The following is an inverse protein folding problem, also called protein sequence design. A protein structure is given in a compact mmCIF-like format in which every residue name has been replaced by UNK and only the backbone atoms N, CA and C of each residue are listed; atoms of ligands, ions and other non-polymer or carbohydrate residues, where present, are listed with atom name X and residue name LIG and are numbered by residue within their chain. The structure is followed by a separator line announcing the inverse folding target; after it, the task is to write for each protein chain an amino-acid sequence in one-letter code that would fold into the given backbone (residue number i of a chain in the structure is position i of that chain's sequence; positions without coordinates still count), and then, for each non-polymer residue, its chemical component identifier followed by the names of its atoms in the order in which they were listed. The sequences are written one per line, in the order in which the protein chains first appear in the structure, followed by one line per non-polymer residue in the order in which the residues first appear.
data_IF_103416967059
#
_entry.id   IF_103416967059
#
_cell.length_a   1.000
_cell.length_b   1.000
_cell.length_c   1.000
_cell.angle_alpha   90.00
_cell.angle_beta   90.00
_cell.angle_gamma   90.00
#
_symmetry.space_group_name_H-M   'P 1'
#
loop_
_entity.id
_entity.type
_entity.pdbx_description
1 polymer ?
#
# COMPACT_ATOMS: atom_id res chain seq x y z
N UNK A 1 -1.40 21.12 -2.55
CA UNK A 1 -0.66 20.99 -1.79
C UNK A 1 -1.21 20.86 -0.33
N UNK A 2 -1.41 20.14 0.44
CA UNK A 2 -1.70 20.24 2.04
C UNK A 2 -0.65 20.52 3.37
N UNK A 3 -0.81 21.10 4.17
CA UNK A 3 -0.06 21.17 5.27
C UNK A 3 -0.63 20.02 5.94
N UNK A 4 -0.13 19.42 6.84
CA UNK A 4 -0.14 18.45 8.16
C UNK A 4 -1.15 19.03 8.71
N UNK A 5 -1.58 19.98 9.26
CA UNK A 5 -2.54 20.73 9.90
C UNK A 5 -3.92 20.12 9.45
N UNK A 6 -4.23 20.83 8.12
CA UNK A 6 -5.41 20.20 7.55
C UNK A 6 -5.66 19.13 6.84
N UNK A 7 -4.19 18.30 6.82
CA UNK A 7 -4.69 16.80 6.95
C UNK A 7 -5.17 16.35 8.21
N UNK A 8 -4.33 16.80 9.30
CA UNK A 8 -4.99 16.02 10.59
C UNK A 8 -6.23 16.36 10.94
N UNK A 9 -6.93 17.46 10.80
CA UNK A 9 -8.42 18.09 10.54
C UNK A 9 -9.37 17.37 9.62
N UNK A 10 -9.10 17.02 8.34
CA UNK A 10 -9.64 16.10 7.38
C UNK A 10 -9.81 14.93 7.90
N UNK A 11 -8.99 14.51 8.85
CA UNK A 11 -8.83 12.51 9.25
C UNK A 11 -9.33 12.63 10.39
N UNK A 12 -9.93 13.96 11.33
CA UNK A 12 -10.47 13.80 12.25
C UNK A 12 -9.13 12.95 13.85
N UNK A 13 -7.91 13.94 13.73
CA UNK A 13 -6.86 13.53 14.10
C UNK A 13 -6.26 14.61 14.84
N UNK A 14 -4.96 14.31 15.68
CA UNK A 14 -4.50 15.21 16.54
C UNK A 14 -2.94 14.97 15.04
N UNK A 15 -2.14 16.50 15.14
CA UNK A 15 -0.90 16.63 14.16
C UNK A 15 0.09 15.78 14.70
N UNK A 16 0.00 15.58 16.29
CA UNK A 16 1.27 14.52 16.82
C UNK A 16 0.46 12.72 17.10
N UNK A 17 -0.69 12.64 16.83
CA UNK A 17 -0.56 11.38 16.01
C UNK A 17 -0.18 11.40 14.34
N UNK A 18 -0.59 11.97 13.78
CA UNK A 18 -0.14 11.62 12.67
C UNK A 18 1.36 12.13 12.29
N UNK A 19 2.48 12.67 13.23
CA UNK A 19 3.60 12.51 12.91
C UNK A 19 4.26 11.07 13.86
N UNK A 20 3.08 10.64 15.03
CA UNK A 20 3.74 9.23 15.25
C UNK A 20 3.61 8.26 14.27
N UNK A 21 2.65 8.07 13.22
CA UNK A 21 2.45 7.55 12.01
C UNK A 21 3.83 7.95 10.93
N UNK A 22 3.96 9.21 10.94
CA UNK A 22 4.80 9.18 9.51
C UNK A 22 6.57 8.82 10.18
N UNK A 23 6.54 8.88 11.26
CA UNK A 23 8.28 8.14 12.24
C UNK A 23 7.76 6.57 12.25
N UNK A 24 6.97 6.04 12.66
CA UNK A 24 6.59 4.39 12.69
C UNK A 24 6.85 3.70 10.87
N UNK A 25 6.22 4.64 10.14
CA UNK A 25 6.15 4.12 8.28
C UNK A 25 7.69 4.80 8.26
N UNK A 26 8.30 4.75 8.50
CA UNK A 26 9.84 6.30 7.94
C UNK A 26 9.13 7.12 7.09
N UNK A 27 8.43 7.88 7.05
CA UNK A 27 7.43 8.40 5.73
C UNK A 27 8.16 9.89 6.02
N UNK A 28 8.63 10.26 5.16
CA UNK A 28 9.12 12.00 5.48
C UNK A 28 8.14 12.96 5.80
N UNK A 29 8.77 13.85 6.79
CA UNK A 29 8.20 14.91 7.46
C UNK A 29 8.59 16.61 6.54
N UNK A 30 7.66 16.84 5.78
CA UNK A 30 7.65 18.11 5.49
C UNK A 30 7.32 19.13 6.04
N UNK A 31 7.79 20.73 6.38
CA UNK A 31 7.09 22.06 6.37
C UNK A 31 6.29 22.69 5.50
N UNK A 32 5.31 23.32 6.39
CA UNK A 32 4.07 23.61 5.66
C UNK A 32 3.18 23.41 4.96
N UNK A 33 3.12 23.72 3.42
CA UNK A 33 2.46 23.05 2.49
C UNK A 33 2.92 22.12 1.63
N UNK A 34 4.03 21.11 1.72
CA UNK A 34 4.66 20.02 1.15
C UNK A 34 4.23 18.91 1.27
N UNK A 35 3.13 18.61 1.68
CA UNK A 35 2.19 17.33 1.39
C UNK A 35 1.62 17.35 0.04
N UNK A 36 1.64 16.02 -0.60
CA UNK A 36 1.24 15.68 -1.95
C UNK A 36 -0.45 15.62 -1.65
N UNK A 37 -1.17 15.18 -2.24
CA UNK A 37 -2.50 14.31 -2.23
C UNK A 37 -2.17 13.19 -2.40
N UNK A 38 -0.89 12.74 -3.09
CA UNK A 38 -0.67 11.10 -3.09
C UNK A 38 -0.23 10.39 -1.39
N UNK A 39 0.34 11.46 -0.73
CA UNK A 39 1.02 11.72 0.63
C UNK A 39 -0.26 11.99 2.09
N UNK A 40 -1.68 12.38 1.12
CA UNK A 40 -2.75 12.54 2.31
C UNK A 40 -3.44 11.08 2.00
N UNK A 41 -3.60 10.41 0.32
CA UNK A 41 -4.24 9.27 0.49
C UNK A 41 -3.73 8.06 1.21
N UNK A 42 -2.36 7.66 1.46
CA UNK A 42 -1.71 7.20 2.17
C UNK A 42 -2.10 7.27 3.37
N UNK A 43 -2.24 8.61 3.84
CA UNK A 43 -2.47 8.54 5.85
C UNK A 43 -3.55 8.16 5.60
N UNK A 44 -4.45 8.17 4.94
CA UNK A 44 -6.04 8.21 4.95
C UNK A 44 -6.47 6.60 4.83
N UNK A 45 -5.53 5.67 4.54
CA UNK A 45 -5.67 4.83 4.24
C UNK A 45 -4.93 3.73 5.57
N UNK A 46 -3.72 4.65 6.20
CA UNK A 46 -3.34 3.76 6.95
C UNK A 46 -4.24 4.06 8.57
N UNK A 47 -5.34 5.04 8.97
CA UNK A 47 -5.87 5.56 9.42
C UNK A 47 -7.23 4.42 9.27
N UNK A 48 -7.61 4.99 8.45
CA UNK A 48 -8.58 3.98 7.97
C UNK A 48 -8.27 2.48 8.66
N UNK A 49 -6.98 1.71 8.57
CA UNK A 49 -7.14 0.54 8.65
C UNK A 49 -6.80 0.06 9.97
N UNK A 50 -5.67 1.02 10.71
CA UNK A 50 -6.02 1.37 12.25
C UNK A 50 -6.82 1.31 12.95
N UNK A 51 -8.06 2.15 12.19
CA UNK A 51 -9.65 2.31 12.83
C UNK A 51 -10.55 1.50 12.65
N UNK A 52 -10.13 0.09 12.11
CA UNK A 52 -11.07 -1.16 11.45
C UNK A 52 -9.62 -2.06 12.20
N UNK A 53 -9.20 -1.86 12.95
CA UNK A 53 -8.25 -2.70 14.50
C UNK A 53 -7.55 -3.22 13.65
N UNK A 54 -6.57 -3.28 12.66
CA UNK A 54 -5.99 -3.42 11.73
C UNK A 54 -4.34 -3.27 12.60
N UNK A 55 -3.24 -4.32 13.42
CA UNK A 55 -2.84 -4.06 13.83
C UNK A 55 -1.22 -3.14 12.83
N UNK A 56 -0.58 -2.31 13.98
CA UNK A 56 0.73 -1.56 13.45
C UNK A 56 1.56 -2.55 13.06
N UNK A 57 2.06 -3.53 13.38
CA UNK A 57 3.01 -4.80 13.09
C UNK A 57 2.75 -5.10 11.27
N UNK A 58 0.97 -5.49 11.18
CA UNK A 58 0.88 -5.96 10.43
C UNK A 58 0.61 -4.70 8.89
N UNK A 59 0.47 -3.83 9.21
CA UNK A 59 0.56 -2.92 8.61
C UNK A 59 1.99 -2.22 7.94
N UNK A 60 2.94 -2.29 9.21
CA UNK A 60 4.08 -1.74 8.68
C UNK A 60 4.79 -2.79 7.85
N UNK A 61 4.29 -4.18 8.45
CA UNK A 61 5.27 -5.58 7.37
C UNK A 61 4.54 -5.39 5.79
N UNK A 62 3.49 -5.24 6.23
CA UNK A 62 2.40 -4.95 4.46
C UNK A 62 3.52 -3.42 3.44
N UNK A 63 3.62 -2.45 4.39
CA UNK A 63 4.20 -1.08 3.69
C UNK A 63 5.71 -2.10 3.18
N UNK A 64 6.40 -2.67 3.97
CA UNK A 64 7.98 -2.70 3.83
C UNK A 64 8.17 -3.59 2.69
N UNK A 65 6.97 -4.61 2.56
CA UNK A 65 6.78 -5.57 1.53
C UNK A 65 6.34 -5.10 0.07
N UNK A 66 5.54 -3.95 0.06
CA UNK A 66 5.25 -3.08 -0.87
C UNK A 66 6.33 -2.26 -1.42
N UNK A 67 7.06 -1.72 -0.41
CA UNK A 67 8.24 -0.78 -0.56
C UNK A 67 8.94 -2.04 -1.46
N UNK A 68 9.74 -3.11 -1.01
CA UNK A 68 9.99 -4.21 -1.78
C UNK A 68 10.10 -4.30 -3.17
N UNK A 69 9.00 -4.48 -3.32
CA UNK A 69 7.95 -5.32 -4.37
C UNK A 69 8.41 -3.77 -5.57
N UNK A 70 8.20 -3.02 -5.00
CA UNK A 70 8.29 -1.37 -5.73
C UNK A 70 9.63 -1.52 -6.53
N UNK A 71 10.47 -1.70 -5.88
CA UNK A 71 11.84 -1.54 -5.87
C UNK A 71 12.31 -2.92 -6.89
N UNK A 72 12.07 -3.81 -7.36
CA UNK A 72 11.86 -4.61 -7.54
C UNK A 72 11.11 -4.73 -9.40
N UNK A 73 10.13 -3.69 -8.93
CA UNK A 73 9.31 -3.23 -10.19
C UNK A 73 10.53 -1.95 -11.03
N UNK A 74 11.14 -1.55 -10.53
CA UNK A 74 12.19 -0.55 -10.47
C UNK A 74 11.37 0.71 -10.88
N UNK A 75 10.25 1.44 -10.08
CA UNK A 75 9.77 2.28 -9.83
C UNK A 75 10.53 2.96 -9.00
N UNK A 76 11.53 3.18 -8.40
CA UNK A 76 12.84 4.41 -7.90
C UNK A 76 13.16 4.72 -8.74
N UNK A 77 13.62 4.28 -10.25
CA UNK A 77 14.15 4.78 -11.50
C UNK A 77 13.42 6.17 -11.72
N UNK A 78 12.62 6.81 -11.38
CA UNK A 78 11.87 7.99 -11.47
C UNK A 78 12.92 9.09 -11.09
N UNK A 79 13.18 8.92 -9.94
CA UNK A 79 14.28 10.19 -9.48
C UNK A 79 14.27 11.03 -8.75
N UNK A 80 12.95 10.69 -8.10
CA UNK A 80 11.44 11.52 -7.21
C UNK A 80 12.43 11.06 -6.08
N UNK A 81 12.67 11.71 -4.72
CA UNK A 81 13.05 11.99 -3.35
C UNK A 81 11.70 10.64 -2.67
N UNK A 82 10.75 11.10 -2.92
CA UNK A 82 9.26 10.50 -2.51
C UNK A 82 8.79 9.39 -3.75
N UNK A 83 9.43 8.64 -4.38
CA UNK A 83 8.95 7.69 -5.25
C UNK A 83 8.08 6.76 -5.32
N UNK A 84 8.07 6.36 -4.02
CA UNK A 84 7.10 5.56 -3.71
C UNK A 84 5.79 5.68 -2.85
N UNK A 85 5.22 7.27 -2.67
CA UNK A 85 4.48 8.09 -2.48
C UNK A 85 4.22 8.33 -3.79
N UNK A 86 4.75 8.73 -4.85
CA UNK A 86 3.82 8.87 -6.04
C UNK A 86 2.78 8.32 -6.96
N UNK A 87 2.49 7.06 -5.93
CA UNK A 87 1.58 6.19 -7.16
C UNK A 87 0.28 6.13 -6.32
N UNK A 88 0.15 6.55 -4.60
CA UNK A 88 -0.52 6.89 -3.65
C UNK A 88 -2.19 6.99 -4.21
N UNK A 89 -1.43 8.15 -5.08
CA UNK A 89 -2.70 9.12 -5.59
C UNK A 89 -3.93 7.99 -6.24
N UNK A 90 -3.19 7.30 -7.10
CA UNK A 90 -4.34 6.66 -7.61
C UNK A 90 -5.27 5.80 -7.36
N UNK A 91 -6.43 6.40 -8.43
CA UNK A 91 -7.73 5.42 -8.32
C UNK A 91 -8.46 4.96 -9.04
N UNK A 92 -7.75 4.26 -9.91
CA UNK A 92 -8.10 3.49 -10.77
C UNK A 92 -7.45 2.47 -10.60
N UNK A 93 -8.42 1.30 -11.34
CA UNK A 93 -8.05 -0.68 -11.24
C UNK A 93 -7.97 -0.79 -10.11
N UNK A 94 -8.78 -1.02 -9.12
CA UNK A 94 -8.73 -1.18 -7.66
C UNK A 94 -8.59 -2.95 -7.47
N UNK A 95 -8.49 -3.49 -8.29
CA UNK A 95 -8.05 -5.03 -7.87
C UNK A 95 -6.97 -5.81 -9.00
N UNK A 96 -6.68 -4.22 -9.44
CA UNK A 96 -4.83 -4.64 -9.98
C UNK A 96 -3.99 -3.85 -9.29
N UNK A 97 -4.35 -3.21 -8.00
CA UNK A 97 -3.22 -2.32 -7.66
C UNK A 97 -2.97 -2.67 -5.74
N UNK A 98 -1.87 -2.67 -5.26
CA UNK A 98 -1.46 -2.50 -3.85
C UNK A 98 -2.18 -2.01 -2.90
N UNK A 99 -2.35 -2.54 -1.98
CA UNK A 99 -3.10 -1.78 -0.85
C UNK A 99 -2.88 -0.53 -0.17
N UNK A 100 -1.74 0.04 0.20
CA UNK A 100 -1.04 1.21 0.56
C UNK A 100 -0.66 2.55 0.02
N UNK A 101 0.38 1.41 -1.31
CA UNK A 101 1.09 2.41 -1.96
C UNK A 101 0.09 2.59 -3.36
N UNK A 102 -1.13 2.14 -3.58
CA UNK A 102 -1.99 1.88 -4.90
C UNK A 102 -1.15 2.03 -5.98
N UNK A 103 0.22 1.48 -6.08
CA UNK A 103 0.84 1.01 -7.27
C UNK A 103 -0.11 0.34 -8.67
N UNK A 104 -0.19 0.46 -9.51
CA UNK A 104 -0.75 -0.78 -10.12
C UNK A 104 0.05 -1.93 -10.96
N UNK A 105 -0.43 -3.46 -10.46
CA UNK A 105 0.93 -4.26 -10.82
C UNK A 105 0.28 -4.30 -12.53
N UNK A 106 -0.81 -3.73 -13.19
CA UNK A 106 -0.71 -3.98 -14.68
C UNK A 106 -1.81 -5.23 -14.56
N UNK A 107 -1.75 -6.47 -13.86
CA UNK A 107 -2.57 -7.64 -13.65
C UNK A 107 -3.61 -7.45 -12.35
N UNK A 108 -4.49 -8.11 -11.99
CA UNK A 108 -5.55 -8.30 -10.94
C UNK A 108 -4.33 -9.12 -9.82
N UNK A 109 -4.34 -8.66 -8.89
CA UNK A 109 -3.69 -8.64 -7.63
C UNK A 109 -4.56 -9.90 -6.96
N UNK A 110 -5.79 -10.13 -6.86
CA UNK A 110 -6.30 -11.34 -6.53
C UNK A 110 -6.15 -12.49 -7.43
N UNK A 111 -5.21 -12.56 -8.63
CA UNK A 111 -5.38 -13.77 -9.50
C UNK A 111 -4.38 -14.95 -9.04
N UNK A 112 -5.22 -15.97 -8.54
CA UNK A 112 -3.88 -17.27 -8.31
C UNK A 112 -3.12 -17.73 -9.86
N UNK A 113 -3.62 -17.00 -10.62
CA UNK A 113 -3.14 -16.89 -12.07
C UNK A 113 -1.23 -16.50 -12.01
N UNK A 114 -0.48 -17.08 -11.31
CA UNK A 114 1.10 -16.71 -11.48
C UNK A 114 0.92 -18.70 -12.15
N UNK A 115 0.90 -18.48 -13.25
CA UNK A 115 0.74 -20.08 -14.38
C UNK A 115 2.63 -20.09 -14.00
N UNK A 116 2.91 -21.04 -13.17
CA UNK A 116 4.24 -21.13 -12.89
C UNK A 116 5.14 -22.56 -13.85
N UNK A 117 4.96 -21.71 -14.93
CA UNK A 117 5.06 -22.67 -16.72
C UNK A 117 5.73 -22.06 -17.45
N UNK A 118 6.38 -20.95 -17.95
CA UNK A 118 6.60 -20.06 -18.94
C UNK A 118 8.05 -21.38 -18.33
N UNK A 119 8.55 -22.13 -19.64
CA UNK A 119 9.54 -22.65 -19.74
C UNK A 119 10.47 -21.88 -21.00
N UNK A 120 11.61 -21.36 -19.91
CA UNK A 120 12.74 -19.96 -20.49
C UNK A 120 13.29 -21.25 -21.53
N UNK A 121 13.23 -22.16 -21.83
CA UNK A 121 14.21 -23.15 -22.35
C UNK A 121 13.85 -22.93 -24.08
N UNK A 122 15.00 -22.15 -24.78
CA UNK A 122 15.04 -22.08 -26.05
C UNK A 122 16.32 -20.65 -26.36
N UNK A 123 17.55 -21.30 -25.72
CA UNK A 123 18.30 -20.33 -27.05
C UNK A 123 18.59 -18.65 -27.16
N UNK A 124 19.73 -18.36 -26.24
CA UNK A 124 20.49 -17.16 -26.93
C UNK A 124 20.24 -15.75 -26.95
N UNK A 125 19.79 -15.16 -25.66
CA UNK A 125 19.51 -13.78 -25.82
C UNK A 125 20.64 -13.19 -24.81
N UNK A 126 21.13 -12.03 -24.75
CA UNK A 126 22.10 -11.75 -24.02
C UNK A 126 21.33 -10.85 -22.57
N UNK A 127 21.93 -11.88 -21.76
CA UNK A 127 20.96 -11.03 -20.50
C UNK A 127 21.10 -9.97 -19.72
N UNK A 128 19.70 -9.51 -19.90
CA UNK A 128 19.18 -8.11 -19.67
C UNK A 128 19.77 -7.91 -17.84
N UNK A 129 19.81 -9.06 -17.28
CA UNK A 129 19.91 -8.75 -16.10
C UNK A 129 21.17 -10.07 -15.35
N UNK A 130 21.66 -9.56 -14.62
CA UNK A 130 22.81 -10.18 -14.15
C UNK A 130 22.15 -11.22 -13.05
N UNK A 131 21.62 -12.55 -13.38
CA UNK A 131 21.73 -13.52 -12.42
C UNK A 131 20.53 -14.34 -12.46
N UNK A 132 19.81 -15.42 -11.57
CA UNK A 132 19.02 -16.33 -12.35
C UNK A 132 18.04 -16.08 -10.42
N UNK A 133 18.27 -14.68 -9.83
CA UNK A 133 17.33 -14.10 -8.67
C UNK A 133 16.29 -13.12 -8.97
N UNK A 134 15.87 -12.17 -10.57
CA UNK A 134 15.05 -11.26 -10.81
C UNK A 134 13.89 -11.73 -10.54
N UNK A 135 13.92 -12.85 -11.39
CA UNK A 135 11.85 -12.99 -11.04
C UNK A 135 11.66 -14.03 -10.25
N UNK A 136 12.18 -14.90 -9.21
CA UNK A 136 12.24 -15.74 -8.35
C UNK A 136 11.38 -15.14 -7.66
N UNK A 137 12.77 -13.97 -6.81
CA UNK A 137 12.74 -12.96 -5.62
C UNK A 137 11.27 -11.79 -5.61
N UNK A 138 10.76 -11.81 -6.85
CA UNK A 138 9.48 -10.79 -7.02
C UNK A 138 8.40 -11.47 -6.83
N UNK A 139 7.77 -12.83 -7.39
CA UNK A 139 7.38 -13.64 -7.07
C UNK A 139 6.91 -14.45 -5.78
N UNK A 140 8.12 -14.37 -5.14
CA UNK A 140 8.26 -14.61 -3.79
C UNK A 140 7.95 -13.76 -2.86
N UNK A 141 8.32 -12.89 -3.09
CA UNK A 141 7.96 -11.01 -1.99
C UNK A 141 6.27 -10.89 -2.38
N UNK A 142 6.01 -11.09 -3.25
CA UNK A 142 4.88 -10.90 -4.10
C UNK A 142 3.51 -12.06 -3.82
N UNK A 143 4.06 -12.97 -3.39
CA UNK A 143 3.50 -14.59 -2.82
C UNK A 143 3.56 -14.50 -1.01
N UNK A 144 4.18 -13.18 -0.64
CA UNK A 144 4.14 -13.28 1.11
C UNK A 144 3.23 -11.64 0.83
N UNK A 145 3.43 -10.97 0.05
CA UNK A 145 2.08 -9.51 -0.37
C UNK A 145 1.22 -10.33 -0.17
N UNK A 146 0.11 -11.11 -0.66
CA UNK A 146 -0.84 -11.61 -1.24
C UNK A 146 -1.46 -12.54 0.12
N UNK A 147 -0.19 -13.43 0.86
CA UNK A 147 -0.96 -13.93 2.28
C UNK A 147 -0.71 -12.91 3.32
N UNK A 148 -0.26 -12.17 3.27
CA UNK A 148 -0.74 -11.11 4.53
C UNK A 148 -1.90 -10.12 4.04
N UNK A 149 -1.93 -9.92 2.81
CA UNK A 149 -3.65 -9.07 2.17
C UNK A 149 -4.58 -9.70 2.30
N UNK A 150 -4.54 -11.33 2.10
CA UNK A 150 -5.67 -12.09 2.46
C UNK A 150 -5.93 -12.27 4.03
N UNK A 151 -5.01 -12.18 4.79
CA UNK A 151 -5.58 -12.06 6.57
C UNK A 151 -6.19 -10.85 6.98
N UNK A 152 -5.32 -9.69 6.44
CA UNK A 152 -6.15 -8.00 6.43
C UNK A 152 -7.22 -8.30 6.11
N UNK A 153 -7.34 -8.86 4.49
CA UNK A 153 -8.90 -9.03 3.95
C UNK A 153 -9.78 -9.40 5.07
N UNK A 154 -9.42 -10.34 6.00
CA UNK A 154 -10.43 -11.61 6.47
C UNK A 154 -10.69 -11.13 7.64
N UNK A 155 -9.43 -10.19 8.24
CA UNK A 155 -9.69 -9.61 9.20
C UNK A 155 -11.17 -8.41 9.27
N UNK A 156 -10.84 -7.48 8.24
CA UNK A 156 -11.66 -6.56 8.20
C UNK A 156 -12.96 -6.87 7.50
N UNK A 157 -13.15 -8.03 6.99
CA UNK A 157 -14.81 -9.14 6.62
C UNK A 157 -15.24 -9.54 7.98
N UNK A 158 -14.65 -9.58 9.08
CA UNK A 158 -14.97 -9.99 10.10
C UNK A 158 -15.33 -8.67 11.22
N UNK A 159 -14.71 -7.16 10.39
CA UNK A 159 -15.61 -5.94 11.21
C UNK A 159 -16.72 -5.64 10.20
N UNK A 160 -17.35 -5.95 9.13
CA UNK A 160 -18.06 -5.88 8.70
C UNK A 160 -19.34 -5.12 9.02
N UNK A 161 -19.95 -6.29 10.18
CA UNK A 161 -20.89 -6.41 10.96
C UNK A 161 -21.31 -5.44 11.81
N UNK A 162 -20.33 -5.17 12.54
CA UNK A 162 -19.62 -4.20 13.42
C UNK A 162 -20.10 -2.85 12.75
N UNK A 163 -19.73 -2.53 11.51
CA UNK A 163 -19.26 -1.07 10.74
C UNK A 163 -21.03 -1.01 10.27
N UNK A 164 -21.68 -2.02 10.27
CA UNK A 164 -22.94 -1.91 9.40
C UNK A 164 -23.91 -1.50 10.81
N UNK A 165 -23.81 -1.83 11.70
CA UNK A 165 -24.73 -1.38 12.68
C UNK A 165 -24.10 -0.26 12.91
N UNK A 166 -22.78 -0.15 13.74
CA UNK A 166 -22.62 1.36 13.83
C UNK A 166 -23.04 2.75 12.75
N UNK A 167 -23.43 2.69 11.33
CA UNK A 167 -23.65 2.99 10.30
C UNK A 167 -25.58 3.12 10.70
N UNK A 168 -25.98 2.19 11.24
CA UNK A 168 -27.12 2.06 11.36
C UNK A 168 -28.17 2.93 12.76
N UNK A 169 -26.65 3.18 13.67
CA UNK A 169 -27.03 3.97 14.55
C UNK A 169 -26.75 5.35 14.22
N UNK A 170 -26.07 5.83 13.55
CA UNK A 170 -25.40 6.96 12.67
C UNK A 170 -26.35 7.46 11.97
N UNK A 171 -27.37 6.56 11.23
CA UNK A 171 -28.86 7.56 10.52
C UNK A 171 -29.74 7.58 11.86
N UNK A 172 -29.51 7.04 12.43
CA UNK A 172 -30.87 7.30 13.61
C UNK A 172 -30.36 8.56 15.30
N UNK A 173 -28.80 9.15 14.65
CA UNK A 173 -28.91 10.25 15.52
C UNK A 173 -29.09 11.63 14.76
N UNK A 174 -30.31 12.01 16.28
CA UNK A 174 -31.18 13.59 15.88
C UNK A 174 -30.32 14.59 15.01
#
# INVERSE_FOLDING_TARGET
MHTLADIATALNRSPQFLRGVQARFELPAFEGAGYSSAYFALLRTIVYLRALNITDESLRELWHIEKKLLQLLHADSTGSPTWFLDSCGATAHPKRRLLLTHYDLGVEVPAKALQLGLNFAEDSLPELFAGADMGADALRVLGDYLKLYSRIRADLSAQDPLLREAMQWATHLP
#
